data_IF_004221368860
#
_entry.id   IF_004221368860
#
_cell.length_a   1.000
_cell.length_b   1.000
_cell.length_c   1.000
_cell.angle_alpha   90.00
_cell.angle_beta   90.00
_cell.angle_gamma   90.00
#
_symmetry.space_group_name_H-M   'P 1'
#
loop_
_entity.id
_entity.type
_entity.pdbx_description
1 polymer ?
#
# COMPACT_ATOMS: atom_id res chain seq x y z
N UNK A 1 -6.62 12.71 -4.60
CA UNK A 1 -6.72 12.72 -2.95
C UNK A 1 -7.71 12.50 -2.24
N UNK A 2 -8.76 12.85 -3.12
CA UNK A 2 -10.64 13.11 -2.35
C UNK A 2 -10.84 11.89 -2.66
N UNK A 3 -10.88 11.20 -4.09
CA UNK A 3 -11.46 9.58 -3.47
C UNK A 3 -10.85 8.67 -2.01
N UNK A 4 -9.93 8.80 -1.62
CA UNK A 4 -9.54 8.30 -0.16
C UNK A 4 -9.98 8.87 0.83
N UNK A 5 -9.80 10.36 0.77
CA UNK A 5 -10.93 11.46 2.14
C UNK A 5 -12.15 11.11 2.29
N UNK A 6 -12.77 10.60 1.28
CA UNK A 6 -13.91 10.00 1.01
C UNK A 6 -14.42 8.58 1.79
N UNK A 7 -13.58 8.00 0.99
CA UNK A 7 -14.17 6.67 1.57
C UNK A 7 -13.60 5.92 2.94
N UNK A 8 -12.13 7.19 3.66
CA UNK A 8 -12.01 7.27 4.89
C UNK A 8 -13.47 7.43 5.99
N UNK A 9 -14.04 8.57 5.19
CA UNK A 9 -15.06 9.19 6.30
C UNK A 9 -16.44 8.25 6.26
N UNK A 10 -16.40 7.70 4.77
CA UNK A 10 -17.48 7.06 4.89
C UNK A 10 -17.62 5.72 5.70
N UNK A 11 -16.20 5.15 6.25
CA UNK A 11 -15.90 4.52 7.34
C UNK A 11 -16.93 4.28 8.29
N UNK A 12 -17.32 5.91 8.86
CA UNK A 12 -18.12 6.08 9.82
C UNK A 12 -19.55 6.28 9.91
N UNK A 13 -19.63 6.55 7.67
CA UNK A 13 -21.11 6.58 7.81
C UNK A 13 -22.37 5.74 8.88
N UNK A 14 -23.43 6.28 8.82
CA UNK A 14 -24.41 5.56 9.64
C UNK A 14 -25.13 4.59 8.97
N UNK A 15 -24.99 4.58 8.04
CA UNK A 15 -25.11 3.60 6.77
C UNK A 15 -24.28 2.42 6.61
N UNK A 16 -25.25 0.91 6.68
CA UNK A 16 -23.98 -0.07 6.78
C UNK A 16 -23.59 -0.54 5.70
N UNK A 17 -24.25 -0.22 4.37
CA UNK A 17 -23.56 -0.41 3.35
C UNK A 17 -22.89 0.52 2.26
N UNK A 18 -23.10 1.30 2.71
CA UNK A 18 -21.64 2.69 2.51
C UNK A 18 -20.47 2.26 3.25
N UNK A 19 -20.49 2.20 4.34
CA UNK A 19 -18.93 1.50 5.46
C UNK A 19 -18.55 0.06 4.54
N UNK A 20 -19.30 -0.73 4.02
CA UNK A 20 -18.91 -1.80 3.39
C UNK A 20 -18.22 -1.82 2.33
N UNK A 21 -19.00 -0.84 1.32
CA UNK A 21 -18.68 -0.59 -0.09
C UNK A 21 -17.24 0.42 0.24
N UNK A 22 -16.98 1.45 1.20
CA UNK A 22 -16.19 1.75 2.04
C UNK A 22 -14.83 1.20 1.96
N UNK A 23 -14.68 0.07 2.83
CA UNK A 23 -13.78 -1.17 3.25
C UNK A 23 -13.09 -1.91 2.40
N UNK A 24 -14.57 -2.32 1.31
CA UNK A 24 -14.11 -3.01 0.11
C UNK A 24 -12.76 -2.20 -0.59
N UNK A 25 -13.59 -1.15 -1.27
CA UNK A 25 -12.92 -0.24 -1.83
C UNK A 25 -11.28 -0.01 -1.72
N UNK A 26 -11.24 0.71 -0.05
CA UNK A 26 -9.85 1.08 0.43
C UNK A 26 -8.78 -0.71 0.89
N UNK A 27 -9.59 -1.51 0.48
CA UNK A 27 -8.77 -3.10 0.40
C UNK A 27 -8.18 -3.73 -1.05
N UNK A 28 -9.19 -2.81 -2.12
CA UNK A 28 -9.19 -2.57 -3.37
C UNK A 28 -7.81 -1.80 -3.89
N UNK A 29 -7.70 -0.29 -3.19
CA UNK A 29 -6.75 0.30 -3.41
C UNK A 29 -5.31 0.33 -2.82
N UNK A 30 -5.33 -0.98 -2.35
CA UNK A 30 -4.21 -1.58 -1.65
C UNK A 30 -3.53 -0.66 -1.16
N UNK A 31 -2.03 0.06 -1.73
CA UNK A 31 -0.81 0.15 -1.05
C UNK A 31 -1.05 1.86 -1.26
N UNK A 32 -1.64 2.35 -2.09
CA UNK A 32 -2.56 4.03 -2.08
C UNK A 32 -3.30 4.03 -0.83
N UNK A 33 -3.90 3.07 -0.45
CA UNK A 33 -5.09 3.53 0.94
C UNK A 33 -4.27 3.31 2.05
N UNK A 34 -3.48 2.25 2.15
CA UNK A 34 -2.26 1.87 3.23
C UNK A 34 -1.44 3.71 4.20
N UNK A 35 -1.01 4.42 3.27
CA UNK A 35 -0.29 5.48 3.96
C UNK A 35 -1.94 6.30 4.55
N UNK A 36 -2.71 6.32 4.11
CA UNK A 36 -4.11 7.12 4.18
C UNK A 36 -4.73 6.80 5.47
N UNK A 37 -4.86 5.14 5.54
CA UNK A 37 -5.51 4.56 6.64
C UNK A 37 -5.03 4.51 7.77
N UNK A 38 -3.39 4.83 7.96
CA UNK A 38 -2.28 4.29 8.56
C UNK A 38 -2.34 5.91 9.28
N UNK A 39 -2.51 7.03 8.17
CA UNK A 39 -2.73 8.43 9.25
C UNK A 39 -4.15 8.48 9.98
N UNK A 40 -5.25 7.94 9.10
CA UNK A 40 -6.52 8.05 9.74
C UNK A 40 -6.57 7.29 11.19
N UNK A 41 -6.03 5.97 11.33
CA UNK A 41 -5.66 5.69 12.76
C UNK A 41 -4.94 6.22 13.57
N UNK A 42 -3.98 7.22 13.86
CA UNK A 42 -3.19 8.28 14.12
C UNK A 42 -4.28 8.99 14.46
N UNK A 43 -4.78 9.62 14.00
CA UNK A 43 -5.99 10.92 13.77
C UNK A 43 -6.68 10.74 15.41
N UNK A 44 -6.77 9.84 15.61
CA UNK A 44 -7.67 9.11 16.83
C UNK A 44 -9.27 9.28 16.12
N UNK A 45 -9.89 8.48 15.51
CA UNK A 45 -11.15 8.32 15.01
C UNK A 45 -12.47 7.83 15.95
N UNK A 46 -13.55 7.52 15.80
CA UNK A 46 -14.00 6.91 16.73
C UNK A 46 -14.22 5.63 16.71
N UNK A 47 -14.74 4.96 17.42
CA UNK A 47 -14.17 3.62 18.44
C UNK A 47 -14.84 2.97 16.68
N UNK A 48 -15.87 2.96 16.32
CA UNK A 48 -16.25 1.97 15.22
C UNK A 48 -15.18 2.34 14.09
N UNK A 49 -14.85 3.70 13.40
CA UNK A 49 -13.62 3.98 13.01
C UNK A 49 -12.52 2.92 12.90
N UNK A 50 -12.36 3.18 14.08
CA UNK A 50 -11.19 2.74 14.43
C UNK A 50 -10.82 1.05 14.22
N UNK A 51 -11.71 0.82 14.64
CA UNK A 51 -11.70 -0.89 14.34
C UNK A 51 -11.94 -1.30 12.95
N UNK A 52 -12.72 -0.25 12.31
CA UNK A 52 -12.38 -0.91 10.53
C UNK A 52 -11.11 -1.04 10.61
N UNK A 53 -10.29 0.91 10.72
CA UNK A 53 -9.40 0.59 10.35
C UNK A 53 -8.09 -1.04 10.37
N UNK A 54 -8.36 -0.51 11.71
CA UNK A 54 -7.41 -1.73 12.40
C UNK A 54 -7.70 -3.67 11.95
N UNK A 55 -9.27 -3.76 11.30
CA UNK A 55 -9.47 -5.05 10.29
C UNK A 55 -9.19 -4.64 8.81
N UNK A 56 -8.94 -3.48 8.06
CA UNK A 56 -8.14 -3.96 7.33
C UNK A 56 -7.25 -3.98 7.03
N UNK A 57 -6.28 -3.11 8.13
CA UNK A 57 -4.94 -3.35 8.30
C UNK A 57 -4.27 -4.60 8.63
N UNK A 58 -5.08 -5.46 9.22
CA UNK A 58 -5.06 -6.67 9.38
C UNK A 58 -5.32 -7.65 8.08
N UNK A 59 -6.06 -7.56 7.65
CA UNK A 59 -6.23 -8.14 6.47
C UNK A 59 -5.33 -8.25 5.36
N UNK A 60 -4.73 -7.17 5.52
CA UNK A 60 -3.72 -6.77 4.62
C UNK A 60 -1.96 -7.18 4.97
N UNK A 61 -2.38 -8.64 5.01
CA UNK A 61 -1.50 -9.63 5.43
C UNK A 61 -0.16 -9.76 4.51
N UNK A 62 -0.04 -8.74 4.23
CA UNK A 62 1.33 -8.73 3.64
C UNK A 62 1.98 -9.89 2.09
N UNK A 63 0.15 -9.91 1.37
CA UNK A 63 0.22 -10.79 0.05
C UNK A 63 -0.35 -9.90 -0.78
N UNK A 64 0.41 -10.08 -1.84
CA UNK A 64 0.21 -8.98 -3.38
C UNK A 64 -1.15 -9.49 -3.79
N UNK A 65 -2.45 -9.36 -3.36
CA UNK A 65 -3.64 -9.30 -3.62
C UNK A 65 -3.97 -8.83 -5.09
N UNK A 66 -3.92 -7.73 -5.30
CA UNK A 66 -4.43 -7.00 -6.79
C UNK A 66 -3.12 -7.94 -8.15
N UNK A 67 -3.54 -7.73 -9.35
CA UNK A 67 -3.23 -8.37 -10.40
C UNK A 67 -1.82 -7.23 -10.89
N UNK A 68 -2.53 -5.84 -10.42
CA UNK A 68 -1.25 -4.81 -10.68
C UNK A 68 -0.37 -5.21 -9.89
N UNK A 69 -0.37 -5.01 -8.77
CA UNK A 69 0.56 -5.64 -7.47
C UNK A 69 1.41 -6.26 -7.73
N UNK A 70 1.23 -7.35 -8.19
CA UNK A 70 1.92 -8.67 -9.01
C UNK A 70 2.74 -8.54 -10.39
N UNK A 71 2.38 -7.52 -11.19
CA UNK A 71 2.81 -7.33 -11.61
C UNK A 71 4.09 -6.24 -11.51
N UNK A 72 4.10 -5.07 -10.75
CA UNK A 72 4.99 -4.41 -9.95
C UNK A 72 5.78 -5.32 -9.15
N UNK A 73 5.52 -6.07 -8.59
CA UNK A 73 6.49 -6.93 -7.68
C UNK A 73 7.41 -8.00 -8.45
N UNK A 74 6.34 -8.75 -9.68
CA UNK A 74 7.97 -9.34 -10.43
C UNK A 74 8.87 -8.37 -11.66
N UNK A 75 8.22 -7.21 -12.00
CA UNK A 75 9.01 -5.91 -12.09
C UNK A 75 10.62 -5.82 -11.50
N UNK A 76 9.81 -5.52 -10.47
CA UNK A 76 11.14 -5.52 -9.51
C UNK A 76 12.41 -6.59 -9.20
N UNK A 77 11.45 -7.72 -9.21
CA UNK A 77 12.51 -8.91 -9.38
C UNK A 77 13.04 -9.16 -10.48
N UNK A 78 12.58 -8.71 -11.93
CA UNK A 78 13.21 -9.02 -12.56
C UNK A 78 14.30 -7.77 -13.34
N UNK A 79 14.14 -6.92 -12.75
CA UNK A 79 15.23 -5.63 -12.49
C UNK A 79 16.28 -5.87 -11.51
N UNK A 80 16.00 -6.58 -10.25
CA UNK A 80 16.85 -6.99 -9.38
C UNK A 80 17.95 -8.58 -10.02
N UNK A 81 17.21 -9.02 -10.78
CA UNK A 81 18.11 -10.19 -11.13
C UNK A 81 18.85 -9.91 -12.62
N UNK A 82 18.33 -8.64 -13.43
CA UNK A 82 19.53 -8.00 -14.31
C UNK A 82 20.63 -7.88 -13.71
N UNK A 83 20.23 -6.80 -12.23
CA UNK A 83 21.88 -6.00 -11.72
C UNK A 83 22.52 -4.87 -12.78
N UNK A 84 21.97 -4.88 -13.47
CA UNK A 84 22.58 -3.52 -14.67
C UNK A 84 22.52 -2.17 -14.53
N UNK A 85 23.10 -1.58 -14.68
CA UNK A 85 23.30 0.24 -14.43
C UNK A 85 22.23 0.62 -14.35
N UNK A 86 21.54 0.51 -15.53
CA UNK A 86 20.01 0.81 -15.95
C UNK A 86 19.09 0.14 -15.49
N UNK A 87 18.79 -0.93 -14.48
CA UNK A 87 18.10 -1.40 -13.34
C UNK A 87 18.45 -1.20 -12.12
N UNK A 88 19.17 -0.85 -11.74
CA UNK A 88 19.87 -0.30 -10.73
C UNK A 88 19.22 1.18 -10.24
N UNK A 89 19.29 2.23 -11.35
CA UNK A 89 18.80 3.28 -12.04
C UNK A 89 17.43 3.84 -11.70
N UNK A 90 16.94 2.59 -12.50
CA UNK A 90 15.05 2.46 -11.94
C UNK A 90 14.68 1.90 -11.17
N UNK A 91 15.42 1.07 -10.34
CA UNK A 91 14.92 0.33 -8.59
C UNK A 91 15.08 1.76 -8.05
N UNK A 92 16.52 2.52 -7.90
CA UNK A 92 16.36 3.39 -7.32
C UNK A 92 15.20 4.47 -7.42
N UNK A 93 14.58 4.95 -8.53
CA UNK A 93 13.75 5.78 -8.62
C UNK A 93 12.41 5.47 -7.75
N UNK A 94 11.77 4.25 -8.23
CA UNK A 94 10.86 3.16 -7.64
C UNK A 94 11.25 3.32 -6.02
N UNK A 95 12.66 3.59 -5.55
CA UNK A 95 13.16 3.32 -3.61
C UNK A 95 12.62 4.71 -3.42
N UNK A 96 12.45 5.99 -4.28
CA UNK A 96 11.85 7.49 -3.57
C UNK A 96 10.54 7.72 -3.48
N UNK A 97 9.95 6.86 -4.26
CA UNK A 97 8.21 6.66 -3.65
C UNK A 97 7.53 6.43 -2.68
N UNK A 98 6.65 6.08 -1.75
CA UNK A 98 5.67 6.70 -0.65
C UNK A 98 5.48 5.49 0.03
N UNK A 99 6.53 5.35 1.43
CA UNK A 99 7.30 4.80 2.07
C UNK A 99 6.64 3.61 2.29
N UNK A 100 4.64 3.90 2.63
CA UNK A 100 3.73 2.52 2.73
C UNK A 100 3.71 1.79 1.17
N UNK A 101 4.37 1.94 0.24
CA UNK A 101 4.15 1.33 -0.95
C UNK A 101 5.17 0.44 -0.77
N UNK A 102 4.87 -0.72 -1.26
CA UNK A 102 5.19 -2.26 -1.54
C UNK A 102 5.88 -2.11 -1.95
N UNK A 103 6.30 -1.09 -3.66
CA UNK A 103 6.93 -1.45 -4.53
C UNK A 103 8.44 -0.75 -4.24
N UNK A 104 8.00 0.92 -3.32
CA UNK A 104 9.13 1.29 -2.71
C UNK A 104 9.86 0.26 -1.84
N UNK A 105 9.26 -0.30 -0.79
CA UNK A 105 9.57 -0.86 -0.27
C UNK A 105 10.87 -2.32 -0.44
N UNK A 106 10.25 -2.61 -2.03
CA UNK A 106 11.20 -3.92 -2.61
C UNK A 106 12.12 -3.46 -3.08
N UNK A 107 11.89 -2.31 -3.72
CA UNK A 107 13.11 -1.62 -4.64
C UNK A 107 14.18 -1.46 -3.75
N UNK A 108 13.73 -0.76 -2.50
CA UNK A 108 14.76 -0.34 -1.20
C UNK A 108 15.76 -1.80 -1.07
N UNK A 109 14.72 -2.69 -0.50
CA UNK A 109 15.66 -4.16 -0.33
C UNK A 109 16.11 -4.86 -1.09
N UNK A 110 15.89 -4.69 -2.81
CA UNK A 110 16.46 -5.05 -3.83
C UNK A 110 17.82 -4.58 -3.78
N UNK A 111 17.84 -3.50 -3.90
CA UNK A 111 19.18 -2.51 -4.07
C UNK A 111 20.15 -2.56 -2.51
N UNK A 112 19.64 -2.72 -1.34
CA UNK A 112 20.38 -2.75 -0.18
C UNK A 112 21.11 -4.37 -0.43
N UNK A 113 20.38 -5.80 -1.26
CA UNK A 113 20.39 -6.98 -1.77
C UNK A 113 21.68 -6.58 -2.44
N UNK A 114 21.94 -6.27 -3.30
CA UNK A 114 22.46 -5.79 -4.54
C UNK A 114 24.10 -5.08 -4.23
N UNK A 115 23.85 -4.61 -3.08
CA UNK A 115 25.06 -3.59 -2.45
C UNK A 115 26.30 -4.99 -1.71
N UNK A 116 24.82 -5.68 -1.05
CA UNK A 116 25.84 -6.57 -0.25
C UNK A 116 26.33 -8.00 -1.45
N UNK A 117 27.36 -8.34 -1.17
CA UNK A 117 28.27 -9.11 -1.79
C UNK A 117 27.56 -10.86 -2.06
#
# INVERSE_FOLDING_TARGET
ADELRRLIADLDSDQFKVREAATKRLIELDDLALAAIRAAVAAKPSLEMQRRLEKILTDYSGLVKTAEGRRQHRAVRVLGMLASTDAREVLALLAKGAQSARTTQEAQATLQRLRTP
#
